data_IF_476724553701
#
_entry.id   IF_476724553701
#
_cell.length_a   1.000
_cell.length_b   1.000
_cell.length_c   1.000
_cell.angle_alpha   90.00
_cell.angle_beta   90.00
_cell.angle_gamma   90.00
#
_symmetry.space_group_name_H-M   'P 1'
#
loop_
_entity.id
_entity.type
_entity.pdbx_description
1 polymer ?
#
# COMPACT_ATOMS: atom_id res chain seq x y z
N UNK A 1 4.63 23.82 -2.12
CA UNK A 1 5.71 22.38 -2.06
C UNK A 1 5.86 21.80 -3.70
N UNK A 2 7.40 21.07 -3.73
CA UNK A 2 7.31 21.00 -5.28
C UNK A 2 7.47 19.49 -4.98
N UNK A 3 7.00 19.15 -6.78
CA UNK A 3 6.26 18.11 -7.04
C UNK A 3 7.01 16.90 -6.66
N UNK A 4 8.62 17.33 -6.45
CA UNK A 4 9.65 16.70 -6.51
C UNK A 4 9.63 15.58 -4.73
N UNK A 5 9.13 16.43 -4.15
CA UNK A 5 8.76 16.40 -2.24
C UNK A 5 7.87 15.12 -2.62
N UNK A 6 6.90 14.84 -2.96
CA UNK A 6 5.56 14.09 -2.77
C UNK A 6 6.07 12.73 -3.08
N UNK A 7 7.08 12.82 -4.43
CA UNK A 7 7.92 11.55 -4.95
C UNK A 7 8.71 10.91 -4.20
N UNK A 8 8.72 10.95 -2.83
CA UNK A 8 9.68 10.31 -2.04
C UNK A 8 9.49 9.02 -2.19
N UNK A 9 10.28 8.08 -2.60
CA UNK A 9 10.16 6.77 -3.23
C UNK A 9 10.33 5.73 -1.60
N UNK A 10 11.01 6.25 -0.63
CA UNK A 10 10.81 6.01 0.72
C UNK A 10 9.73 6.29 1.57
N UNK A 11 9.02 6.73 1.46
CA UNK A 11 7.80 6.83 1.47
C UNK A 11 6.56 6.14 0.93
N UNK A 12 6.57 5.85 -0.07
CA UNK A 12 6.14 5.41 -1.47
C UNK A 12 6.05 4.02 -1.39
N UNK A 13 7.17 3.37 -1.12
CA UNK A 13 7.86 1.70 -1.08
C UNK A 13 8.11 1.32 -0.11
N UNK A 14 7.73 0.22 0.96
CA UNK A 14 8.08 -0.64 1.96
C UNK A 14 9.48 -0.98 1.80
N UNK A 15 10.42 -0.42 2.85
CA UNK A 15 11.47 -0.58 2.90
C UNK A 15 12.49 -1.88 3.36
N UNK A 16 11.09 -2.85 3.89
CA UNK A 16 11.59 -3.85 4.96
C UNK A 16 11.34 -5.23 3.27
N UNK A 17 12.26 -5.68 2.66
CA UNK A 17 12.71 -6.86 1.64
C UNK A 17 11.92 -8.06 2.15
N UNK A 18 12.03 -8.33 3.02
CA UNK A 18 11.28 -9.52 3.82
C UNK A 18 9.75 -10.00 3.72
N UNK A 19 9.18 -8.24 3.83
CA UNK A 19 7.88 -8.40 3.96
C UNK A 19 7.04 -8.50 2.59
N UNK A 20 7.63 -8.67 1.50
CA UNK A 20 7.21 -9.28 -0.03
C UNK A 20 6.76 -10.42 0.03
N UNK A 21 7.57 -11.48 0.56
CA UNK A 21 7.10 -12.67 1.45
C UNK A 21 6.15 -13.09 1.57
N UNK A 22 6.02 -12.45 2.71
CA UNK A 22 4.43 -12.45 3.73
C UNK A 22 3.35 -12.02 3.07
N UNK A 23 3.38 -11.32 2.09
CA UNK A 23 2.02 -10.92 1.53
C UNK A 23 2.33 -11.91 -0.01
N UNK A 24 3.05 -12.20 -0.42
CA UNK A 24 2.97 -12.65 -2.08
C UNK A 24 2.71 -14.52 -1.76
N UNK A 25 3.49 -14.87 -0.83
CA UNK A 25 3.86 -16.51 -0.49
C UNK A 25 2.00 -16.93 -0.32
N UNK A 26 1.29 -16.54 0.66
CA UNK A 26 -0.17 -17.24 0.98
C UNK A 26 -0.63 -16.48 -0.14
N UNK A 27 -0.80 -15.15 -0.90
CA UNK A 27 -1.29 -14.96 -1.80
C UNK A 27 -1.15 -15.90 -3.23
N UNK A 28 -0.18 -16.24 -3.87
CA UNK A 28 0.25 -16.92 -4.65
C UNK A 28 -0.29 -18.68 -4.26
N UNK A 29 -0.21 -19.03 -3.14
CA UNK A 29 -0.43 -20.33 -2.78
C UNK A 29 -2.18 -20.72 -3.21
N UNK A 30 -3.02 -19.59 -2.16
CA UNK A 30 -4.26 -18.94 -2.59
C UNK A 30 -4.69 -19.28 -3.87
N UNK A 31 -3.96 -18.62 -4.42
CA UNK A 31 -4.63 -18.13 -6.26
C UNK A 31 -3.91 -19.65 -6.96
N UNK A 32 -3.12 -20.33 -6.51
CA UNK A 32 -2.85 -21.72 -7.75
C UNK A 32 -3.80 -22.92 -6.78
N UNK A 33 -4.12 -22.80 -5.62
CA UNK A 33 -4.56 -24.04 -4.50
C UNK A 33 -6.22 -24.07 -5.23
N UNK A 34 -6.88 -22.40 -5.25
CA UNK A 34 -8.09 -22.33 -5.75
C UNK A 34 -8.70 -23.16 -7.02
N UNK A 35 -7.49 -23.64 -7.96
CA UNK A 35 -8.05 -23.74 -9.58
C UNK A 35 -8.77 -22.92 -10.02
N UNK A 36 -8.96 -21.74 -9.38
CA UNK A 36 -9.93 -21.13 -10.67
C UNK A 36 -10.10 -19.43 -10.84
N UNK A 37 -9.23 -19.16 -11.00
CA UNK A 37 -8.65 -17.72 -11.15
C UNK A 37 -9.84 -17.02 -11.68
N UNK A 38 -10.48 -16.09 -10.98
CA UNK A 38 -11.75 -15.36 -11.41
C UNK A 38 -10.85 -14.07 -11.65
N UNK A 39 -12.07 -12.69 -11.64
CA UNK A 39 -11.66 -11.61 -12.08
C UNK A 39 -11.98 -10.92 -10.50
N UNK A 40 -12.64 -11.80 -9.55
CA UNK A 40 -12.32 -11.17 -8.18
C UNK A 40 -11.04 -11.78 -7.83
N UNK A 41 -10.42 -12.82 -7.78
CA UNK A 41 -9.04 -12.84 -7.69
C UNK A 41 -8.21 -12.17 -7.47
N UNK A 42 -8.58 -11.62 -9.10
CA UNK A 42 -7.85 -10.27 -9.88
C UNK A 42 -8.24 -8.78 -8.52
N UNK A 43 -9.09 -8.41 -8.45
CA UNK A 43 -9.35 -7.66 -7.85
C UNK A 43 -8.62 -7.79 -6.36
N UNK A 44 -9.11 -8.64 -5.52
CA UNK A 44 -8.61 -9.11 -4.41
C UNK A 44 -6.83 -8.94 -4.03
N UNK A 45 -6.54 -9.77 -5.34
CA UNK A 45 -4.86 -9.24 -5.42
C UNK A 45 -4.39 -7.64 -5.47
N UNK A 46 -5.13 -7.38 -5.90
CA UNK A 46 -4.80 -5.67 -5.90
C UNK A 46 -5.09 -4.72 -5.08
N UNK A 47 -6.20 -5.20 -4.57
CA UNK A 47 -6.46 -4.62 -2.76
C UNK A 47 -5.35 -5.00 -2.40
N UNK A 48 -5.26 -6.48 -2.24
CA UNK A 48 -4.21 -7.06 -0.88
C UNK A 48 -3.02 -6.41 -1.06
N UNK A 49 -2.34 -5.79 -2.22
CA UNK A 49 -1.12 -4.99 -2.80
C UNK A 49 -1.06 -3.79 -2.24
N UNK A 50 -2.56 -3.10 -2.47
CA UNK A 50 -2.72 -1.31 -2.67
C UNK A 50 -2.55 -1.44 -0.60
N UNK A 51 -3.46 -2.19 -0.15
CA UNK A 51 -2.92 -2.38 1.43
C UNK A 51 -2.38 -2.62 1.78
N UNK A 52 -1.08 -3.44 1.72
CA UNK A 52 0.29 -3.97 1.64
C UNK A 52 1.30 -2.18 1.66
N UNK A 53 0.76 -1.90 0.44
CA UNK A 53 1.58 -0.24 0.27
C UNK A 53 1.08 0.54 1.14
N UNK A 54 0.07 0.88 1.61
CA UNK A 54 -0.98 1.56 2.51
C UNK A 54 0.01 1.82 3.66
N UNK A 55 0.53 0.30 4.08
CA UNK A 55 1.00 0.38 5.45
C UNK A 55 2.26 1.63 5.80
N UNK A 56 3.08 1.91 4.99
CA UNK A 56 3.86 2.93 4.99
C UNK A 56 3.33 4.36 5.08
N UNK A 57 2.92 4.47 4.13
CA UNK A 57 2.34 5.63 4.33
C UNK A 57 1.70 6.37 6.17
N UNK A 58 0.55 5.21 6.25
CA UNK A 58 0.28 5.32 7.41
C UNK A 58 0.96 5.47 8.40
N UNK A 59 1.84 4.78 8.26
CA UNK A 59 3.24 4.49 9.72
C UNK A 59 3.68 6.03 10.00
N UNK A 60 4.40 6.53 8.49
CA UNK A 60 4.35 7.68 8.71
C UNK A 60 3.92 8.91 9.17
N UNK A 61 2.45 8.47 8.60
CA UNK A 61 1.58 9.92 9.28
C UNK A 61 1.23 9.60 10.63
N UNK A 62 1.09 8.67 11.59
CA UNK A 62 1.05 8.17 12.37
C UNK A 62 2.21 8.48 13.74
N UNK A 63 3.38 8.55 12.48
CA UNK A 63 4.68 8.82 12.99
C UNK A 63 4.99 10.44 13.27
N UNK A 64 4.21 11.41 12.19
CA UNK A 64 4.45 12.33 12.46
C UNK A 64 3.40 12.84 13.27
N UNK A 65 2.35 12.53 13.19
CA UNK A 65 1.03 13.12 14.00
C UNK A 65 1.46 13.09 15.72
N UNK A 66 2.67 11.65 15.81
CA UNK A 66 2.94 11.45 17.42
C UNK A 66 4.45 11.98 18.16
N UNK A 67 4.87 13.05 16.86
CA UNK A 67 6.46 13.96 17.11
C UNK A 67 7.30 13.03 16.49
N UNK A 68 7.28 12.01 16.40
CA UNK A 68 8.46 11.09 16.14
C UNK A 68 9.01 11.07 14.49
N UNK A 69 8.27 11.28 14.03
CA UNK A 69 8.87 12.05 12.15
C UNK A 69 8.57 13.80 12.31
N UNK A 70 9.32 14.28 11.36
CA UNK A 70 8.92 16.03 10.93
C UNK A 70 7.33 16.25 10.11
N UNK A 71 6.90 16.98 10.56
CA UNK A 71 5.47 17.40 10.08
C UNK A 71 5.77 17.58 8.09
N UNK A 72 7.08 17.54 7.58
CA UNK A 72 7.13 18.20 6.09
C UNK A 72 7.12 16.61 5.09
N UNK A 73 6.96 15.64 6.32
CA UNK A 73 6.84 14.64 5.82
C UNK A 73 5.15 14.05 4.85
N UNK A 74 4.58 14.70 5.89
CA UNK A 74 2.95 14.80 6.17
C UNK A 74 2.57 14.20 4.53
N UNK A 75 2.75 15.87 3.90
CA UNK A 75 1.58 15.80 2.47
C UNK A 75 2.25 14.76 1.66
N UNK A 76 3.35 14.66 1.41
CA UNK A 76 3.97 13.21 0.67
C UNK A 76 2.68 12.08 1.35
N UNK A 77 3.16 11.25 2.63
CA UNK A 77 2.34 10.74 3.54
C UNK A 77 0.87 10.52 2.92
N UNK A 78 0.33 11.57 3.23
CA UNK A 78 -1.48 11.61 3.02
C UNK A 78 -1.73 11.73 1.25
N UNK A 79 -0.60 12.40 0.44
CA UNK A 79 -1.00 12.16 -0.62
C UNK A 79 -1.17 10.20 -1.38
N UNK A 80 0.00 9.60 -0.77
CA UNK A 80 0.69 8.02 -1.19
C UNK A 80 -0.60 7.35 -0.35
N UNK A 81 -0.84 8.06 0.83
CA UNK A 81 -2.15 7.13 1.58
C UNK A 81 -3.62 7.46 0.60
N UNK A 82 -3.59 8.27 0.10
CA UNK A 82 -5.14 9.19 -0.22
C UNK A 82 -5.15 8.22 -1.62
N UNK A 83 -4.06 7.73 -2.41
CA UNK A 83 -3.90 6.89 -3.94
C UNK A 83 -3.91 5.58 -3.34
N UNK A 84 -3.20 4.85 -2.17
CA UNK A 84 -3.26 3.19 -2.53
C UNK A 84 -4.54 3.28 -1.17
N UNK A 85 -5.26 4.00 -0.89
CA UNK A 85 -6.41 3.71 -0.18
C UNK A 85 -7.57 3.69 -1.29
N UNK A 86 -7.25 4.65 -2.29
CA UNK A 86 -8.42 4.92 -3.48
C UNK A 86 -8.64 3.34 -4.16
N UNK A 87 -6.93 2.98 -4.63
CA UNK A 87 -7.06 1.62 -5.35
C UNK A 87 -7.68 0.68 -4.35
N UNK A 88 -7.22 0.33 -3.00
CA UNK A 88 -8.27 -0.77 -2.47
C UNK A 88 -9.31 -0.50 -2.50
N UNK A 89 -9.88 0.37 -1.80
CA UNK A 89 -11.41 0.88 -1.86
C UNK A 89 -12.22 0.20 -3.06
N UNK A 90 -11.75 0.58 -4.60
CA UNK A 90 -12.18 0.43 -6.04
C UNK A 90 -12.01 -0.95 -6.42
N UNK A 91 -10.72 -1.62 -6.09
CA UNK A 91 -10.58 -2.86 -5.83
C UNK A 91 -11.70 -3.44 -4.97
N UNK A 92 -11.58 -3.55 -3.99
CA UNK A 92 -12.26 -4.42 -2.69
C UNK A 92 -13.91 -4.14 -3.37
N UNK A 93 -14.80 -3.23 -4.36
CA UNK A 93 -16.29 -2.69 -4.72
C UNK A 93 -16.22 -3.36 -6.18
N UNK A 94 -14.60 -4.18 -6.44
CA UNK A 94 -15.03 -4.59 -7.86
C UNK A 94 -15.02 -3.71 -9.09
N UNK A 95 -14.64 -2.19 -8.97
CA UNK A 95 -14.74 -1.22 -10.09
C UNK A 95 -13.73 -1.17 -10.86
#
# INVERSE_FOLDING_TARGET
>A
MSISSLFRRHIALPQEHGSWVFLLSPLLIGLFAGENITTASLYLSVAALAAFLLRQPVSITVKAYTGRRPRRDLPAARFWMSIYGLIALLAVAQL
#
